data_IF_927844198138
#
_entry.id   IF_927844198138
#
_cell.length_a   1.000
_cell.length_b   1.000
_cell.length_c   1.000
_cell.angle_alpha   90.00
_cell.angle_beta   90.00
_cell.angle_gamma   90.00
#
_symmetry.space_group_name_H-M   'P 1'
#
loop_
_entity.id
_entity.type
_entity.pdbx_description
1 polymer ?
#
# COMPACT_ATOMS: atom_id res chain seq x y z
N UNK A 1 10.99 13.48 -7.10
CA UNK A 1 10.23 12.60 -6.26
C UNK A 1 11.83 11.55 -6.97
N UNK A 2 12.34 10.67 -5.83
CA UNK A 2 13.80 10.06 -5.67
C UNK A 2 13.76 9.06 -6.74
N UNK A 3 14.77 8.61 -7.66
CA UNK A 3 14.88 7.30 -8.18
C UNK A 3 14.12 5.88 -7.54
N UNK A 4 14.64 5.86 -6.66
CA UNK A 4 14.24 4.65 -5.44
C UNK A 4 12.34 4.57 -5.65
N UNK A 5 11.96 5.64 -5.66
CA UNK A 5 10.81 5.94 -4.97
C UNK A 5 10.09 5.44 -6.60
N UNK A 6 10.73 5.95 -7.66
CA UNK A 6 10.12 5.70 -8.75
C UNK A 6 10.04 4.27 -9.28
N UNK A 7 11.22 4.07 -8.83
CA UNK A 7 11.30 2.53 -9.03
C UNK A 7 10.13 1.55 -8.55
N UNK A 8 10.15 2.16 -7.36
CA UNK A 8 9.32 1.25 -6.24
C UNK A 8 7.94 1.25 -6.77
N UNK A 9 7.56 2.26 -7.69
CA UNK A 9 6.33 3.00 -8.16
C UNK A 9 5.93 1.47 -8.89
N UNK A 10 7.24 1.57 -10.21
CA UNK A 10 6.88 0.93 -11.22
C UNK A 10 7.28 -0.57 -10.94
N UNK A 11 7.71 -1.18 -10.46
CA UNK A 11 7.86 -2.38 -9.37
C UNK A 11 6.18 -2.91 -9.25
N UNK A 12 5.40 -2.02 -8.38
CA UNK A 12 4.47 -2.40 -7.59
C UNK A 12 2.76 -1.66 -7.44
N UNK A 13 2.66 -0.45 -8.38
CA UNK A 13 1.47 0.14 -8.23
C UNK A 13 0.36 -0.41 -9.28
N UNK A 14 0.79 -1.48 -10.16
CA UNK A 14 -0.04 -1.82 -10.51
C UNK A 14 -0.29 -3.41 -10.58
N UNK A 15 0.75 -4.04 -9.65
CA UNK A 15 0.46 -4.94 -9.28
C UNK A 15 -0.84 -4.73 -7.68
N UNK A 16 -0.42 -3.62 -6.91
CA UNK A 16 -1.06 -3.60 -5.97
C UNK A 16 -2.53 -2.62 -6.13
N UNK A 17 -2.84 -2.37 -7.51
CA UNK A 17 -4.35 -1.81 -8.38
C UNK A 17 -4.80 -3.05 -8.35
N UNK A 18 -4.42 -4.40 -8.50
CA UNK A 18 -4.84 -5.60 -9.13
C UNK A 18 -5.27 -6.30 -7.69
N UNK A 19 -4.23 -6.68 -6.61
CA UNK A 19 -4.60 -6.97 -5.23
C UNK A 19 -5.09 -6.43 -4.39
N UNK A 20 -5.20 -5.34 -4.25
CA UNK A 20 -5.73 -5.03 -3.05
C UNK A 20 -7.59 -4.88 -3.07
N UNK A 21 -8.00 -5.27 -4.17
CA UNK A 21 -9.51 -5.18 -4.29
C UNK A 21 -9.81 -6.54 -3.96
N UNK A 22 -9.19 -7.37 -4.45
CA UNK A 22 -9.18 -8.93 -4.46
C UNK A 22 -8.90 -9.50 -2.65
N UNK A 23 -7.80 -8.91 -1.92
CA UNK A 23 -7.57 -8.99 -0.82
C UNK A 23 -8.66 -8.90 0.33
N UNK A 24 -9.28 -7.10 0.04
CA UNK A 24 -10.13 -6.95 0.59
C UNK A 24 -11.71 -7.43 0.96
N UNK A 25 -11.53 -7.94 -0.32
CA UNK A 25 -13.05 -8.51 -0.74
C UNK A 25 -12.71 -10.32 -0.32
N UNK A 26 -11.82 -10.86 0.19
CA UNK A 26 -11.60 -12.20 0.65
C UNK A 26 -11.52 -12.37 1.67
N UNK A 27 -10.39 -11.06 2.53
CA UNK A 27 -10.08 -11.12 3.94
C UNK A 27 -10.58 -10.27 5.45
N UNK A 28 -11.84 -9.28 4.25
CA UNK A 28 -12.27 -7.92 4.87
C UNK A 28 -13.15 -8.40 6.16
N UNK A 29 -13.88 -9.51 5.98
CA UNK A 29 -15.04 -9.90 6.98
C UNK A 29 -13.86 -9.99 8.70
N UNK A 30 -12.88 -11.07 7.72
CA UNK A 30 -12.05 -11.22 9.18
C UNK A 30 -10.88 -10.59 9.44
N UNK A 31 -10.46 -9.21 8.53
CA UNK A 31 -9.49 -8.36 8.58
C UNK A 31 -10.35 -7.06 8.28
N UNK A 32 -11.12 -6.93 9.06
CA UNK A 32 -11.78 -5.31 8.72
C UNK A 32 -10.63 -4.19 8.77
N UNK A 33 -9.71 -3.94 9.35
CA UNK A 33 -8.53 -3.08 9.05
C UNK A 33 -8.51 -2.90 7.91
N UNK A 34 -8.47 -3.73 7.04
CA UNK A 34 -8.02 -3.98 5.39
C UNK A 34 -9.10 -3.25 4.82
N UNK A 35 -10.13 -2.67 4.95
CA UNK A 35 -11.01 -1.96 4.24
C UNK A 35 -10.23 -0.32 4.46
N UNK A 36 -9.24 0.21 5.60
CA UNK A 36 -9.18 1.32 5.43
C UNK A 36 -7.65 1.21 4.89
N UNK A 37 -6.77 0.00 4.84
CA UNK A 37 -5.88 -0.26 4.00
C UNK A 37 -6.05 0.13 2.26
N UNK A 38 -7.65 -0.65 1.42
CA UNK A 38 -7.70 -0.59 0.26
C UNK A 38 -7.99 1.01 0.38
N UNK A 39 -8.35 2.10 1.19
CA UNK A 39 -9.04 3.24 0.81
C UNK A 39 -7.42 4.10 0.85
N UNK A 40 -6.78 3.82 1.87
CA UNK A 40 -5.33 4.75 1.76
C UNK A 40 -4.37 4.04 0.56
N UNK A 41 -4.97 2.87 0.07
CA UNK A 41 -3.61 2.70 -1.37
C UNK A 41 -4.39 3.09 -2.14
N UNK A 42 -6.11 3.58 -2.42
CA UNK A 42 -6.25 4.20 -3.41
C UNK A 42 -6.00 5.69 -2.97
N UNK A 43 -5.68 6.38 -2.33
CA UNK A 43 -5.27 7.63 -1.63
C UNK A 43 -3.80 7.72 -2.30
N UNK A 44 -3.19 7.25 -2.09
CA UNK A 44 -1.82 6.64 -2.61
C UNK A 44 -1.80 6.87 -4.19
N UNK A 45 -2.30 6.41 -4.38
CA UNK A 45 -1.84 5.61 -6.59
C UNK A 45 -3.00 6.78 -6.98
N UNK A 46 -3.84 7.67 -6.28
CA UNK A 46 -4.70 8.68 -6.84
C UNK A 46 -3.64 10.06 -6.73
N UNK A 47 -2.63 10.16 -5.90
CA UNK A 47 -2.24 11.31 -5.53
C UNK A 47 -0.76 11.24 -6.00
N UNK A 48 -0.10 9.90 -6.56
CA UNK A 48 0.53 9.14 -7.43
C UNK A 48 0.40 10.07 -8.57
N UNK A 49 -1.05 10.14 -8.87
CA UNK A 49 -0.43 10.24 -10.73
C UNK A 49 -1.44 11.70 -10.58
N UNK A 50 -1.77 12.68 -9.85
CA UNK A 50 -2.13 13.66 -9.95
C UNK A 50 -0.51 14.32 -9.71
N UNK A 51 0.23 13.97 -9.36
CA UNK A 51 1.53 14.54 -9.25
C UNK A 51 2.57 14.82 -10.22
N UNK A 52 1.99 13.01 -11.13
CA UNK A 52 3.11 13.02 -12.41
C UNK A 52 3.92 13.12 -12.10
N UNK A 53 5.43 13.72 -12.64
CA UNK A 53 6.40 13.87 -12.26
C UNK A 53 7.15 14.72 -11.02
N UNK A 54 6.31 14.93 -9.76
CA UNK A 54 6.70 15.71 -9.02
C UNK A 54 6.15 14.36 -7.62
N UNK A 55 6.73 15.31 -7.00
CA UNK A 55 6.76 14.18 -5.41
C UNK A 55 5.58 14.82 -4.99
N UNK A 56 4.59 13.46 -4.43
CA UNK A 56 3.49 13.37 -4.03
C UNK A 56 3.49 13.46 -2.41
N UNK A 57 2.70 13.88 -1.72
CA UNK A 57 2.15 14.41 -0.53
C UNK A 57 1.96 12.78 0.41
N UNK A 58 2.98 11.53 0.61
CA UNK A 58 1.89 10.91 1.04
C UNK A 58 2.31 10.08 2.80
N UNK A 59 3.16 11.34 3.17
CA UNK A 59 3.35 10.88 4.94
C UNK A 59 2.42 10.72 5.42
N UNK A 60 1.01 11.28 5.33
CA UNK A 60 -0.06 11.29 6.16
C UNK A 60 -0.61 9.57 6.22
N UNK A 61 -0.70 9.14 4.50
CA UNK A 61 -0.98 8.14 4.28
C UNK A 61 0.27 6.69 5.03
N UNK A 62 1.30 7.26 4.86
CA UNK A 62 2.40 5.92 5.14
C UNK A 62 2.28 6.05 6.70
N UNK A 63 1.88 7.02 7.32
CA UNK A 63 1.95 7.13 8.96
C UNK A 63 0.69 6.10 9.40
N UNK A 64 -0.87 6.46 9.05
CA UNK A 64 -1.49 5.63 9.19
C UNK A 64 -1.38 4.33 8.75
N UNK A 65 -1.05 4.25 7.57
CA UNK A 65 -0.78 2.22 7.49
C UNK A 65 -0.09 2.13 7.87
N UNK A 66 1.15 2.43 8.65
CA UNK A 66 2.00 2.00 9.92
C UNK A 66 1.06 1.52 10.70
N UNK A 67 0.35 2.75 11.35
CA UNK A 67 -0.58 2.32 12.79
C UNK A 67 -1.58 1.20 12.52
N UNK A 68 -2.09 1.24 11.28
CA UNK A 68 -3.67 0.31 11.22
C UNK A 68 -2.84 -1.41 10.92
N UNK A 69 -1.84 -1.13 10.22
CA UNK A 69 -0.92 -3.09 9.83
C UNK A 69 0.28 -3.04 10.84
N UNK A 70 0.25 -2.54 11.80
CA UNK A 70 1.52 -2.19 13.39
C UNK A 70 2.51 -2.63 12.76
N UNK A 71 3.14 -1.79 11.92
CA UNK A 71 4.28 -1.54 10.99
C UNK A 71 4.74 -2.74 9.50
N UNK A 72 3.31 -2.74 9.14
CA UNK A 72 3.10 -3.86 8.23
C UNK A 72 3.27 -5.18 8.34
N UNK A 73 3.18 -5.46 9.41
CA UNK A 73 3.09 -7.10 10.22
C UNK A 73 1.84 -7.95 9.69
N UNK A 74 2.37 -8.98 8.98
CA UNK A 74 1.56 -9.91 8.34
C UNK A 74 0.99 -10.79 9.43
N UNK A 75 -0.49 -10.87 9.55
CA UNK A 75 -1.06 -11.93 10.11
C UNK A 75 -0.83 -13.42 10.00
N UNK A 76 -1.41 -14.19 10.86
CA UNK A 76 -0.69 -15.69 10.34
C UNK A 76 -2.05 -16.41 9.89
N UNK A 77 -3.32 -15.40 9.50
CA UNK A 77 -4.17 -16.48 9.11
C UNK A 77 -4.66 -15.97 8.15
N UNK A 78 -3.42 -15.71 7.08
CA UNK A 78 -3.93 -14.70 5.79
C UNK A 78 -2.86 -15.47 4.52
N UNK A 79 -3.33 -15.26 3.41
CA UNK A 79 -3.44 -15.63 2.18
C UNK A 79 -1.86 -15.08 1.58
N UNK A 80 -1.10 -15.54 0.73
CA UNK A 80 0.13 -15.18 -0.26
C UNK A 80 -0.12 -13.62 -0.78
N UNK A 81 -1.49 -13.36 -1.13
CA UNK A 81 -1.91 -12.01 -1.53
C UNK A 81 -1.57 -11.14 -1.06
N UNK A 82 -2.30 -11.25 0.40
CA UNK A 82 -2.63 -10.41 1.93
C UNK A 82 -1.11 -9.91 1.92
N UNK A 83 -0.19 -10.80 2.32
CA UNK A 83 1.00 -10.73 2.57
C UNK A 83 2.09 -10.11 1.36
N UNK A 84 1.75 -10.30 0.35
CA UNK A 84 2.33 -9.41 -0.60
C UNK A 84 1.98 -8.02 -0.81
N UNK A 85 0.67 -7.79 -0.22
CA UNK A 85 0.55 -6.01 -0.46
C UNK A 85 1.00 -5.42 0.37
N UNK A 86 1.34 -6.47 1.80
CA UNK A 86 1.75 -5.88 3.17
C UNK A 86 3.67 -5.50 2.70
N UNK A 87 3.81 -6.13 2.34
CA UNK A 87 5.18 -6.44 1.74
C UNK A 87 5.34 -4.81 0.93
N UNK A 88 4.61 -5.29 -0.78
CA UNK A 88 5.07 -3.93 -1.16
C UNK A 88 4.58 -2.72 -0.92
N UNK A 89 3.32 -2.28 -0.18
CA UNK A 89 3.39 -0.84 0.60
C UNK A 89 4.29 -0.75 1.54
N UNK A 90 5.01 -1.52 2.49
CA UNK A 90 6.38 -1.35 3.06
C UNK A 90 7.46 -1.29 2.04
N UNK A 91 8.05 -1.65 1.11
CA UNK A 91 8.70 -0.97 0.08
C UNK A 91 8.14 0.15 -0.07
N UNK A 92 7.26 0.67 -1.14
CA UNK A 92 7.18 1.46 -1.27
C UNK A 92 7.35 3.10 -0.31
N UNK A 93 6.69 2.76 1.30
CA UNK A 93 7.12 3.59 2.64
C UNK A 93 8.27 3.48 2.64
N UNK A 94 9.17 2.66 2.49
CA UNK A 94 10.73 2.77 2.49
C UNK A 94 11.76 3.28 1.31
N UNK A 95 11.09 3.03 0.30
CA UNK A 95 11.45 3.86 -0.98
C UNK A 95 11.27 5.29 -0.47
N UNK A 96 9.66 5.84 -0.08
CA UNK A 96 9.34 7.37 -0.33
C UNK A 96 10.29 7.94 0.81
N UNK A 97 10.45 7.34 1.90
CA UNK A 97 11.44 8.10 3.36
C UNK A 97 12.31 7.89 3.14
#
# INVERSE_FOLDING_TARGET
MSDGFRLAISKYLSVLSQYVPIVDRVHGDHHPEFHEVKRLCEEIIGKIKEAGEGRPELDNEFLRLREITDGYTVPDDVCESYEAVYNMLSELDKAYH
#
